data_IF_388511194914
#
_entry.id   IF_388511194914
#
_cell.length_a   1.000
_cell.length_b   1.000
_cell.length_c   1.000
_cell.angle_alpha   90.00
_cell.angle_beta   90.00
_cell.angle_gamma   90.00
#
_symmetry.space_group_name_H-M   'P 1'
#
loop_
_entity.id
_entity.type
_entity.pdbx_description
1 polymer ?
#
# COMPACT_ATOMS: atom_id res chain seq x y z
N UNK A 1 -1.80 2.24 14.78
CA UNK A 1 -1.68 1.69 15.67
C UNK A 1 -1.46 -0.20 15.05
N UNK A 2 -0.74 -0.69 14.69
CA UNK A 2 -0.38 -1.74 14.27
C UNK A 2 -1.05 -3.11 15.22
N UNK A 3 -2.41 -3.27 15.08
CA UNK A 3 -3.12 -4.43 16.07
C UNK A 3 -2.79 -5.52 15.00
N UNK A 4 -2.56 -6.89 15.79
CA UNK A 4 -2.98 -8.26 15.30
C UNK A 4 -1.83 -8.26 13.73
N UNK A 5 -0.52 -7.87 13.68
CA UNK A 5 0.06 -8.24 12.10
C UNK A 5 -0.60 -7.16 11.30
N UNK A 6 -1.58 -6.38 11.60
CA UNK A 6 -2.01 -5.45 10.37
C UNK A 6 -2.14 -4.06 11.02
N UNK A 7 -1.86 -3.30 9.67
CA UNK A 7 -2.20 -1.65 10.25
C UNK A 7 -3.32 -1.12 9.87
N UNK A 8 -4.36 -1.07 10.83
CA UNK A 8 -5.67 -0.33 10.73
C UNK A 8 -5.53 1.16 10.11
N UNK A 9 -4.49 1.74 10.16
CA UNK A 9 -4.64 2.95 9.57
C UNK A 9 -3.98 3.01 7.95
N UNK A 10 -4.11 1.55 7.07
CA UNK A 10 -3.57 1.49 6.13
C UNK A 10 -4.07 0.27 5.48
N UNK A 11 -5.53 0.72 4.65
CA UNK A 11 -6.04 -0.06 4.31
C UNK A 11 -5.60 -0.24 2.76
N UNK A 12 -5.76 -1.84 2.34
CA UNK A 12 -4.92 -2.04 0.79
C UNK A 12 -5.60 -3.47 0.71
N UNK A 13 -6.40 -3.10 -0.43
CA UNK A 13 -7.20 -3.92 -1.22
C UNK A 13 -6.74 -4.52 -2.11
N UNK A 14 -5.36 -4.42 -2.25
CA UNK A 14 -4.34 -5.48 -3.33
C UNK A 14 -4.14 -6.47 -3.18
N UNK A 15 -4.63 -7.24 -3.58
CA UNK A 15 -4.69 -9.05 -2.68
C UNK A 15 -3.01 -9.60 -3.49
N UNK A 16 -2.23 -9.37 -4.51
CA UNK A 16 -0.89 -9.65 -5.07
C UNK A 16 0.11 -8.30 -4.50
N UNK A 17 0.26 -7.51 -3.67
CA UNK A 17 0.69 -6.94 -2.16
C UNK A 17 1.36 -7.70 -2.07
N UNK A 18 2.72 -7.47 -1.79
CA UNK A 18 3.91 -8.28 -0.61
C UNK A 18 3.38 -8.16 0.75
N UNK A 19 3.15 -6.78 0.69
CA UNK A 19 2.33 -6.56 2.10
C UNK A 19 0.94 -6.36 2.64
N UNK A 20 0.26 -6.92 1.97
CA UNK A 20 -1.07 -7.32 2.24
C UNK A 20 -1.58 -8.29 3.73
N UNK A 21 -2.10 -7.95 4.12
CA UNK A 21 -2.55 -8.52 5.55
C UNK A 21 -2.89 -9.88 5.61
N UNK A 22 -2.90 -11.03 4.22
CA UNK A 22 -3.67 -11.95 4.18
C UNK A 22 -5.21 -11.67 3.87
N UNK A 23 -6.20 -12.15 5.02
CA UNK A 23 -7.70 -12.22 4.67
C UNK A 23 -8.07 -11.40 5.30
N UNK A 24 -7.67 -9.97 5.37
CA UNK A 24 -7.93 -8.41 5.57
C UNK A 24 -7.29 -7.66 4.72
N UNK A 25 -8.20 -6.54 4.14
CA UNK A 25 -7.98 -5.42 3.41
C UNK A 25 -7.33 -4.44 3.80
N UNK A 26 -6.20 -4.88 4.88
CA UNK A 26 -5.28 -3.98 5.37
C UNK A 26 -3.83 -4.40 5.19
N UNK A 27 -2.72 -3.20 5.13
CA UNK A 27 -1.35 -3.27 4.85
C UNK A 27 -0.27 -3.85 6.33
N UNK A 28 0.64 -4.24 5.63
CA UNK A 28 1.50 -4.76 7.56
C UNK A 28 2.28 -3.88 7.45
N UNK A 29 2.92 -2.63 6.92
CA UNK A 29 3.53 -1.57 6.81
C UNK A 29 3.26 -0.63 7.58
N UNK A 30 3.91 0.24 8.38
CA UNK A 30 4.22 1.44 9.36
C UNK A 30 3.91 2.30 8.65
N UNK A 31 4.26 2.68 7.74
CA UNK A 31 3.72 3.55 7.02
C UNK A 31 4.07 3.77 5.41
N UNK A 32 3.64 4.26 4.56
CA UNK A 32 3.33 4.19 3.52
C UNK A 32 4.18 5.22 2.86
N UNK A 33 4.91 5.24 1.71
CA UNK A 33 5.30 6.79 0.56
C UNK A 33 4.16 6.73 -0.39
N UNK A 34 3.12 7.93 -0.68
CA UNK A 34 2.67 8.25 -1.85
C UNK A 34 3.51 9.12 -2.71
N UNK A 35 3.72 9.02 -4.18
CA UNK A 35 4.44 9.54 -4.67
C UNK A 35 3.81 9.96 -5.97
N UNK A 36 4.11 10.27 -7.01
CA UNK A 36 3.74 10.65 -8.48
C UNK A 36 4.81 10.65 -9.65
N UNK A 37 4.52 10.63 -10.75
CA UNK A 37 5.68 10.55 -11.83
C UNK A 37 5.29 12.04 -12.65
N UNK A 38 4.31 12.55 -12.27
CA UNK A 38 4.22 14.26 -12.47
C UNK A 38 4.89 15.30 -11.75
N UNK A 39 5.02 16.32 -11.48
CA UNK A 39 5.15 17.76 -11.17
C UNK A 39 4.15 18.00 -9.83
N UNK A 40 3.31 18.01 -10.70
CA UNK A 40 1.55 18.59 -10.10
C UNK A 40 0.40 17.50 -10.03
N UNK A 41 0.18 16.37 -9.50
CA UNK A 41 -0.99 15.36 -10.13
C UNK A 41 -1.72 16.12 -9.58
N UNK A 42 -3.30 15.89 -10.17
CA UNK A 42 -4.33 16.51 -9.68
C UNK A 42 -5.65 15.42 -9.93
N UNK A 43 -5.33 13.96 -10.22
CA UNK A 43 -6.09 13.21 -9.92
C UNK A 43 -5.58 12.31 -9.50
N UNK A 44 -6.67 11.28 -9.11
CA UNK A 44 -5.61 10.09 -7.98
C UNK A 44 -4.96 9.05 -9.34
N UNK A 45 -5.31 8.71 -9.85
CA UNK A 45 -4.87 7.97 -10.51
C UNK A 45 -3.47 8.54 -11.18
N UNK A 46 -2.76 9.58 -10.86
CA UNK A 46 -1.44 10.39 -11.15
C UNK A 46 -0.61 10.04 -9.61
N UNK A 47 -1.48 9.41 -8.94
CA UNK A 47 -0.55 9.17 -7.49
C UNK A 47 -0.73 8.01 -7.63
N UNK A 48 1.01 7.14 -7.01
CA UNK A 48 0.88 5.83 -7.03
C UNK A 48 1.45 5.96 -5.02
N UNK A 49 1.21 4.47 -5.01
CA UNK A 49 1.97 4.21 -3.55
C UNK A 49 3.42 3.48 -3.95
N UNK A 50 4.65 4.28 -3.80
CA UNK A 50 5.80 3.93 -3.94
C UNK A 50 6.13 2.90 -3.20
N UNK A 51 5.22 2.37 -1.77
CA UNK A 51 5.89 1.27 -1.20
C UNK A 51 4.98 -0.20 -1.41
N UNK A 52 4.47 0.31 -2.63
CA UNK A 52 4.17 -1.05 -3.25
C UNK A 52 4.79 -2.02 -3.90
N UNK A 53 4.82 -3.37 -3.18
CA UNK A 53 5.58 -4.39 -4.09
C UNK A 53 4.60 -6.16 -4.40
N UNK A 54 5.01 -6.26 -5.49
CA UNK A 54 4.52 -7.27 -6.02
C UNK A 54 4.75 -8.48 -4.80
N UNK A 55 3.55 -9.28 -4.72
CA UNK A 55 4.27 -10.59 -4.34
C UNK A 55 5.23 -11.58 -5.00
N UNK A 56 4.93 -11.32 -7.03
CA UNK A 56 5.24 -12.57 -7.77
C UNK A 56 6.79 -11.73 -7.71
N UNK A 57 7.46 -10.73 -7.29
CA UNK A 57 8.79 -10.01 -7.85
C UNK A 57 9.55 -11.17 -6.76
N UNK A 58 9.63 -11.92 -6.22
CA UNK A 58 10.46 -12.65 -5.54
C UNK A 58 11.20 -13.83 -6.24
#
# INVERSE_FOLDING_TARGET
MKSNGKNDCIECTINNCAYHAGDVDYCTLETIKIGTHEPNPTTKECTDCESFANKSGC
#
